data_IF_414483798687
#
_entry.id   IF_414483798687
#
_cell.length_a   1.000
_cell.length_b   1.000
_cell.length_c   1.000
_cell.angle_alpha   90.00
_cell.angle_beta   90.00
_cell.angle_gamma   90.00
#
_symmetry.space_group_name_H-M   'P 1'
#
loop_
_entity.id
_entity.type
_entity.pdbx_description
1 polymer ?
#
# COMPACT_ATOMS: atom_id res chain seq x y z
N UNK A 1 -6.47 -1.34 -21.43
CA UNK A 1 -6.30 -0.10 -20.51
C UNK A 1 -5.37 0.62 -20.97
N UNK A 2 -5.89 2.18 -20.70
CA UNK A 2 -4.82 2.95 -21.13
C UNK A 2 -4.39 3.07 -19.65
N UNK A 3 -2.99 3.41 -20.16
CA UNK A 3 -1.80 3.21 -19.04
C UNK A 3 -2.04 4.99 -18.66
N UNK A 4 -2.25 6.04 -19.34
CA UNK A 4 -2.24 7.43 -19.41
C UNK A 4 -3.18 7.79 -18.32
N UNK A 5 -4.42 7.04 -18.44
CA UNK A 5 -5.66 7.27 -17.61
C UNK A 5 -5.38 7.16 -15.89
N UNK A 6 -4.05 6.73 -15.80
CA UNK A 6 -4.09 6.63 -14.67
C UNK A 6 -2.72 7.52 -13.66
N UNK A 7 -3.30 8.17 -13.08
CA UNK A 7 -2.10 9.12 -12.30
C UNK A 7 -1.30 8.36 -11.17
N UNK A 8 0.08 8.21 -11.06
CA UNK A 8 1.13 8.46 -9.86
C UNK A 8 0.68 8.59 -9.20
N UNK A 9 0.53 8.50 -7.81
CA UNK A 9 0.48 8.64 -6.38
C UNK A 9 1.36 8.60 -5.27
N UNK A 10 2.51 8.31 -5.79
CA UNK A 10 4.19 7.35 -4.61
C UNK A 10 5.09 7.77 -5.94
N UNK A 11 6.12 7.82 -5.02
CA UNK A 11 7.70 7.83 -5.41
C UNK A 11 8.53 6.68 -5.07
N UNK A 12 9.47 6.46 -5.70
CA UNK A 12 10.69 5.17 -5.04
C UNK A 12 10.70 5.86 -3.47
N UNK A 13 11.19 7.11 -3.08
CA UNK A 13 11.07 7.68 -1.66
C UNK A 13 10.28 7.19 -0.50
N UNK A 14 9.11 7.47 -1.33
CA UNK A 14 8.06 6.54 -0.25
C UNK A 14 7.61 4.93 -0.22
N UNK A 15 7.99 4.42 -1.43
CA UNK A 15 8.12 2.64 -1.43
C UNK A 15 9.03 2.35 -0.79
N UNK A 16 10.36 3.05 -0.43
CA UNK A 16 11.32 2.68 0.44
C UNK A 16 11.57 2.79 1.44
N UNK A 17 10.53 3.99 2.00
CA UNK A 17 9.97 4.02 3.35
C UNK A 17 9.36 2.54 4.37
N UNK A 18 8.51 2.30 3.22
CA UNK A 18 7.43 1.18 3.49
C UNK A 18 7.74 0.07 3.56
N UNK A 19 9.39 -0.37 2.81
CA UNK A 19 10.10 -1.61 2.64
C UNK A 19 10.54 -1.61 4.27
N UNK A 20 11.37 -0.50 4.64
CA UNK A 20 12.31 -0.54 5.64
C UNK A 20 11.56 -0.20 7.05
N UNK A 21 10.33 0.22 6.87
CA UNK A 21 9.36 0.67 8.08
C UNK A 21 8.96 -0.91 8.37
N UNK A 22 8.30 -1.70 7.27
CA UNK A 22 7.55 -2.57 7.31
C UNK A 22 8.75 -4.16 7.78
N UNK A 23 9.76 -3.73 7.16
CA UNK A 23 11.02 -4.69 7.74
C UNK A 23 11.41 -5.07 9.32
N UNK A 24 11.23 -3.80 9.78
CA UNK A 24 11.68 -3.00 10.71
C UNK A 24 10.08 -3.93 12.02
N UNK A 25 9.58 -3.68 11.49
CA UNK A 25 8.24 -3.80 12.06
C UNK A 25 7.93 -5.38 13.10
N UNK A 26 7.81 -5.39 14.59
CA UNK A 26 7.97 -6.47 15.09
C UNK A 26 6.45 -7.13 14.39
N UNK A 27 5.28 -6.73 13.91
CA UNK A 27 4.14 -6.97 13.45
C UNK A 27 4.12 -7.97 12.51
N UNK A 28 3.96 -9.64 12.22
CA UNK A 28 4.03 -10.04 11.36
C UNK A 28 3.18 -9.90 10.08
N UNK A 29 3.30 -9.46 9.00
CA UNK A 29 2.59 -8.95 8.15
C UNK A 29 2.76 -9.85 6.22
N UNK A 30 1.91 -9.96 5.62
CA UNK A 30 2.21 -10.94 4.51
C UNK A 30 1.61 -9.02 3.29
N UNK A 31 2.31 -9.52 1.73
CA UNK A 31 2.01 -8.19 1.14
C UNK A 31 2.01 -8.96 -0.25
N UNK A 32 1.19 -8.14 -1.34
CA UNK A 32 1.16 -8.95 -2.35
C UNK A 32 0.90 -7.62 -3.30
N UNK A 33 0.90 -7.61 -4.69
CA UNK A 33 1.05 -6.41 -5.27
C UNK A 33 0.06 -6.34 -6.98
N UNK A 34 0.10 -5.25 -7.58
CA UNK A 34 -0.89 -5.11 -8.67
C UNK A 34 0.32 -4.47 -9.56
N UNK A 35 0.26 -5.37 -10.87
CA UNK A 35 0.94 -4.76 -11.88
C UNK A 35 0.26 -3.53 -12.44
N UNK A 36 0.80 -2.17 -12.53
CA UNK A 36 -0.08 -1.49 -13.46
C UNK A 36 -0.89 -1.94 -14.52
N UNK A 37 0.03 -1.96 -15.56
CA UNK A 37 0.37 -2.47 -17.08
C UNK A 37 -0.56 -4.18 -17.21
N UNK A 38 0.36 -4.95 -16.52
CA UNK A 38 -0.43 -6.15 -16.94
C UNK A 38 -1.66 -6.98 -16.02
N UNK A 39 -1.65 -5.86 -14.79
CA UNK A 39 -2.92 -6.54 -13.42
C UNK A 39 -2.38 -7.74 -13.13
N UNK A 40 -1.13 -8.04 -13.10
CA UNK A 40 -0.86 -9.21 -12.55
C UNK A 40 -0.78 -9.55 -11.01
N UNK A 41 -1.73 -9.87 -10.41
CA UNK A 41 -1.84 -10.18 -8.99
C UNK A 41 -0.36 -10.59 -8.01
N UNK A 42 0.63 -10.62 -7.79
CA UNK A 42 1.31 -11.89 -6.85
C UNK A 42 0.83 -12.35 -6.07
N UNK A 43 1.30 -13.62 -5.80
CA UNK A 43 1.36 -14.15 -4.48
C UNK A 43 1.31 -13.65 -3.35
N UNK A 44 1.06 -13.99 -2.28
CA UNK A 44 0.88 -13.24 -1.00
C UNK A 44 2.93 -13.24 -0.37
N UNK A 45 3.74 -12.76 0.35
CA UNK A 45 4.77 -12.66 0.69
C UNK A 45 4.89 -12.18 1.81
N UNK A 46 5.68 -12.84 2.29
CA UNK A 46 6.05 -12.14 4.10
C UNK A 46 7.35 -11.44 3.53
N UNK A 47 8.28 -11.58 2.60
CA UNK A 47 9.77 -10.64 3.24
C UNK A 47 9.60 -9.81 2.73
N UNK A 48 10.18 -8.90 3.56
CA UNK A 48 10.13 -7.26 3.40
C UNK A 48 11.41 -6.87 2.57
N UNK A 49 12.40 -7.32 2.83
CA UNK A 49 14.14 -7.06 2.26
C UNK A 49 14.54 -7.44 1.41
N UNK A 50 14.21 -9.08 0.79
CA UNK A 50 14.74 -9.40 -0.23
C UNK A 50 13.55 -9.15 -1.50
N UNK A 51 12.26 -9.44 -1.57
CA UNK A 51 11.44 -9.46 -2.38
C UNK A 51 10.78 -8.17 -2.71
N UNK A 52 10.39 -7.92 -1.69
CA UNK A 52 9.99 -5.99 -2.12
C UNK A 52 11.04 -4.92 -2.45
N UNK A 53 11.34 -5.05 -3.74
CA UNK A 53 12.33 -4.36 -4.24
C UNK A 53 12.25 -3.57 -5.70
N UNK A 54 12.56 -2.91 -6.07
CA UNK A 54 12.98 -2.61 -7.68
C UNK A 54 11.66 -2.27 -7.83
N UNK A 55 11.58 -1.82 -9.38
CA UNK A 55 10.37 -1.75 -10.28
C UNK A 55 8.88 -0.92 -9.76
N UNK A 56 9.59 0.03 -8.48
CA UNK A 56 8.00 0.34 -7.37
C UNK A 56 7.44 0.97 -8.68
N UNK A 57 7.37 1.65 -9.68
CA UNK A 57 6.91 2.78 -10.62
C UNK A 57 5.76 1.67 -11.25
N UNK A 58 6.28 0.14 -11.94
CA UNK A 58 4.84 -0.38 -11.93
C UNK A 58 3.87 -1.13 -10.97
N UNK A 59 4.20 -0.73 -9.73
CA UNK A 59 3.12 -1.18 -8.55
C UNK A 59 1.68 -0.54 -8.92
N UNK A 60 0.81 -0.89 -9.15
CA UNK A 60 -0.22 -0.21 -9.32
C UNK A 60 -0.88 0.59 -8.01
N UNK A 61 -0.94 -0.89 -7.22
CA UNK A 61 -1.21 -0.97 -5.58
C UNK A 61 -0.57 -2.28 -4.87
N UNK A 62 -0.53 -1.66 -3.17
CA UNK A 62 0.38 -2.86 -2.38
C UNK A 62 -0.71 -3.10 -1.46
N UNK A 63 -1.00 -4.28 -1.27
CA UNK A 63 -1.69 -4.65 0.09
C UNK A 63 -1.17 -5.45 0.98
N UNK A 64 -1.69 -4.96 2.51
CA UNK A 64 -0.27 -5.51 3.32
C UNK A 64 -1.62 -6.28 4.26
N UNK A 65 -1.36 -7.48 4.70
CA UNK A 65 -2.45 -8.30 5.66
C UNK A 65 -1.73 -8.34 7.12
N UNK A 66 -2.49 -8.27 7.93
CA UNK A 66 -2.42 -8.52 9.24
C UNK A 66 -3.21 -9.53 9.67
N UNK A 67 -2.67 -9.83 11.12
CA UNK A 67 -3.78 -11.10 11.76
C UNK A 67 -5.40 -10.91 11.93
N UNK A 68 -5.23 -9.16 13.21
CA UNK A 68 -5.93 -8.97 13.48
C UNK A 68 -6.11 -7.80 13.69
N UNK A 69 -6.80 -7.15 14.02
CA UNK A 69 -7.63 -5.77 13.99
C UNK A 69 -7.41 -4.44 14.54
N UNK A 70 -6.23 -5.21 15.84
CA UNK A 70 -5.52 -4.24 16.29
C UNK A 70 -3.79 -4.40 15.88
N UNK A 71 -3.64 -4.88 15.30
CA UNK A 71 -2.50 -4.94 14.17
C UNK A 71 -2.52 -4.20 13.37
N UNK A 72 -4.14 -4.44 12.46
CA UNK A 72 -3.96 -3.26 11.76
C UNK A 72 -3.80 -2.03 11.72
N UNK A 73 -4.26 -1.42 13.26
CA UNK A 73 -4.33 -0.69 13.75
C UNK A 73 -2.71 0.66 13.91
N UNK A 74 -2.16 -0.91 14.70
CA UNK A 74 -0.59 -0.81 14.57
C UNK A 74 -0.01 0.24 13.21
N UNK A 75 -0.16 -1.20 12.03
CA UNK A 75 0.48 -0.83 10.75
C UNK A 75 0.08 0.64 10.33
N UNK A 76 -1.35 0.56 10.53
CA UNK A 76 -2.20 2.29 9.84
C UNK A 76 -1.25 3.28 10.58
N UNK A 77 -1.08 3.26 11.94
CA UNK A 77 -0.60 4.25 12.61
C UNK A 77 1.04 4.54 11.88
N UNK A 78 1.48 3.18 11.34
CA UNK A 78 3.07 3.41 11.10
C UNK A 78 2.89 3.91 9.90
N UNK A 79 2.09 3.71 9.04
CA UNK A 79 2.02 3.88 7.26
C UNK A 79 1.49 5.18 7.40
N UNK A 80 1.13 5.79 8.63
CA UNK A 80 0.39 7.84 8.68
C UNK A 80 2.20 8.96 8.76
N UNK A 81 3.19 7.77 9.40
CA UNK A 81 3.84 8.95 9.31
C UNK A 81 5.10 8.98 7.92
N UNK A 82 4.60 8.07 7.14
CA UNK A 82 4.71 8.25 5.53
C UNK A 82 4.14 9.24 4.67
N UNK A 83 2.72 9.23 5.27
CA UNK A 83 2.18 9.97 3.98
C UNK A 83 1.47 9.07 3.38
N UNK A 84 1.16 8.13 2.97
CA UNK A 84 1.25 7.36 1.75
C UNK A 84 -0.89 7.49 1.50
N UNK A 85 -1.19 7.27 0.36
CA UNK A 85 -2.55 7.15 0.25
C UNK A 85 -2.95 5.60 0.24
N UNK A 86 -4.25 4.97 0.90
CA UNK A 86 -4.68 4.18 0.49
C UNK A 86 -6.08 4.12 1.87
N UNK A 87 -6.24 2.82 1.56
CA UNK A 87 -8.03 2.44 1.91
C UNK A 87 -7.41 0.71 2.64
N UNK A 88 -8.37 0.87 3.63
CA UNK A 88 -8.56 -0.45 3.96
C UNK A 88 -9.76 -1.34 4.10
N UNK A 89 -9.60 -2.56 4.09
CA UNK A 89 -11.39 -3.41 4.36
C UNK A 89 -10.61 -4.63 4.81
N UNK A 90 -11.53 -4.75 6.14
CA UNK A 90 -11.16 -6.13 6.93
C UNK A 90 -9.70 -5.90 7.74
N UNK A 91 -8.96 -6.85 7.40
CA UNK A 91 -7.62 -6.97 7.97
C UNK A 91 -6.20 -7.12 7.07
N UNK A 92 -6.87 -6.10 5.99
CA UNK A 92 -6.19 -5.70 4.39
C UNK A 92 -5.55 -4.17 4.42
N UNK A 93 -4.60 -3.88 4.40
CA UNK A 93 -4.57 -2.26 4.18
C UNK A 93 -3.60 -2.59 2.43
N UNK A 94 -4.39 -1.25 1.98
CA UNK A 94 -4.19 -1.09 0.36
C UNK A 94 -3.45 0.17 0.35
N UNK A 95 -2.29 0.45 -0.22
CA UNK A 95 -1.60 2.02 -0.58
C UNK A 95 -1.45 1.91 -1.69
N UNK A 96 -2.26 2.73 -2.55
CA UNK A 96 -1.81 2.74 -4.52
C UNK A 96 -0.97 3.88 -4.85
N UNK A 97 -0.19 2.88 -5.40
CA UNK A 97 0.52 3.49 -6.48
C UNK A 97 -0.18 4.22 -7.45
N UNK A 98 -0.97 4.10 -7.83
CA UNK A 98 -1.53 4.34 -9.05
C UNK A 98 -3.11 4.47 -8.95
N UNK A 99 -3.76 5.82 -9.30
CA UNK A 99 -5.08 6.13 -9.11
C UNK A 99 -5.79 6.33 -10.53
N UNK A 100 -6.69 6.36 -10.41
CA UNK A 100 -8.14 7.22 -11.99
C UNK A 100 -7.84 8.14 -11.89
N UNK A 101 -7.48 9.03 -13.16
CA UNK A 101 -7.60 10.95 -13.11
C UNK A 101 -8.64 11.58 -12.10
N UNK A 102 -9.52 10.52 -12.39
CA UNK A 102 -10.75 10.92 -12.09
C UNK A 102 -12.01 10.32 -11.02
N UNK A 103 -10.94 9.69 -10.14
CA UNK A 103 -11.31 9.16 -8.73
C UNK A 103 -10.23 10.00 -7.89
N UNK A 104 -10.91 10.64 -6.29
CA UNK A 104 -10.78 11.19 -5.40
C UNK A 104 -9.50 10.19 -4.66
N UNK A 105 -8.99 10.48 -3.61
CA UNK A 105 -8.32 9.64 -3.01
C UNK A 105 -7.76 10.09 -1.97
N UNK A 106 -7.87 9.54 -0.69
CA UNK A 106 -7.35 9.99 0.76
C UNK A 106 -6.15 9.60 0.80
N UNK A 107 -5.04 10.11 1.82
CA UNK A 107 -4.29 9.83 2.55
C UNK A 107 -4.47 9.27 3.88
N UNK A 108 -3.66 8.03 4.09
CA UNK A 108 -3.78 8.17 5.32
C UNK A 108 -3.11 8.93 6.33
N UNK A 109 -2.20 9.85 6.34
CA UNK A 109 -1.57 10.93 7.51
C UNK A 109 -3.12 11.61 7.18
N UNK A 110 -3.56 11.86 7.02
CA UNK A 110 -4.58 13.18 6.95
C UNK A 110 -5.63 12.86 8.42
N UNK A 111 -5.35 11.88 8.88
CA UNK A 111 -5.92 11.18 10.15
C UNK A 111 -7.64 11.21 10.15
N UNK A 112 -7.71 11.60 8.93
CA UNK A 112 -9.58 11.03 8.85
C UNK A 112 -10.10 9.83 8.80
N UNK A 113 -10.32 9.37 9.58
CA UNK A 113 -11.48 7.65 9.79
C UNK A 113 -11.61 7.48 8.53
N UNK A 114 -12.53 8.59 7.88
CA UNK A 114 -13.55 7.73 6.93
C UNK A 114 -11.84 7.17 5.21
N UNK A 115 -10.82 7.45 5.04
CA UNK A 115 -9.61 6.46 4.51
C UNK A 115 -9.97 5.13 4.93
N UNK A 116 -10.93 4.46 6.06
CA UNK A 116 -10.51 3.28 6.42
C UNK A 116 -11.80 2.42 6.34
N UNK A 117 -12.94 3.27 5.74
CA UNK A 117 -14.36 3.25 5.65
C UNK A 117 -14.42 2.50 3.93
N UNK A 118 -13.55 2.31 3.08
CA UNK A 118 -14.08 2.39 1.95
C UNK A 118 -14.31 0.77 1.89
N UNK A 119 -15.15 0.42 1.23
CA UNK A 119 -15.47 -1.00 1.24
C UNK A 119 -16.24 -1.20 1.07
#
# INVERSE_FOLDING_TARGET
MRFYEYQSVMNNTKWQEIKNTMNNCSIHTIWRTQDVKTKYISDWDGDWFYHFKGNYKNIEWLEIKVENLEEKDQVINTLRTINVPGETKDNVIKVYGYVQNNNPIDYLANGSCKLFYVN
#
